data_IF_531423902678
#
_entry.id   IF_531423902678
#
_cell.length_a   1.000
_cell.length_b   1.000
_cell.length_c   1.000
_cell.angle_alpha   90.00
_cell.angle_beta   90.00
_cell.angle_gamma   90.00
#
_symmetry.space_group_name_H-M   'P 1'
#
loop_
_entity.id
_entity.type
_entity.pdbx_description
1 polymer ?
#
# COMPACT_ATOMS: atom_id res chain seq x y z
N UNK A 1 -18.73 -5.70 -6.43
CA UNK A 1 -17.63 -6.38 -6.23
C UNK A 1 -17.89 -6.28 -5.07
N UNK A 2 -17.02 -6.91 -3.62
CA UNK A 2 -16.76 -6.71 -2.52
C UNK A 2 -15.00 -6.86 -2.35
N UNK A 3 -14.49 -6.58 -1.21
CA UNK A 3 -13.06 -6.57 -0.70
C UNK A 3 -13.45 -7.00 0.83
N UNK A 4 -12.37 -8.12 1.15
CA UNK A 4 -11.99 -8.44 2.63
C UNK A 4 -11.01 -7.61 2.96
N UNK A 5 -11.40 -6.89 4.02
CA UNK A 5 -10.40 -6.25 5.05
C UNK A 5 -9.62 -7.31 6.16
N UNK A 6 -8.68 -6.92 6.50
CA UNK A 6 -7.56 -7.74 7.32
C UNK A 6 -6.73 -7.05 8.27
N UNK A 7 -7.25 -6.98 9.61
CA UNK A 7 -6.52 -5.75 11.08
C UNK A 7 -5.70 -7.15 11.72
N UNK A 8 -4.77 -6.48 12.10
CA UNK A 8 -4.32 -7.48 13.23
C UNK A 8 -4.23 -6.72 14.63
N UNK A 9 -5.18 -7.50 15.45
CA UNK A 9 -5.60 -6.76 16.47
C UNK A 9 -4.67 -7.71 17.95
N UNK A 10 -4.79 -6.73 18.94
CA UNK A 10 -4.37 -7.76 20.56
C UNK A 10 -5.01 -9.22 20.61
N UNK A 11 -3.82 -10.06 21.07
CA UNK A 11 -4.35 -11.11 21.53
C UNK A 11 -5.19 -11.22 22.58
N UNK A 12 -5.46 -10.66 23.45
CA UNK A 12 -6.67 -10.18 24.70
C UNK A 12 -7.75 -9.73 23.64
N UNK A 13 -7.60 -9.23 22.73
CA UNK A 13 -9.23 -8.69 21.81
C UNK A 13 -10.22 -10.05 21.86
N UNK A 14 -10.88 -10.09 22.56
CA UNK A 14 -12.55 -11.13 22.88
C UNK A 14 -13.74 -10.92 21.87
N UNK A 15 -13.42 -9.53 21.59
CA UNK A 15 -15.15 -8.95 20.34
C UNK A 15 -14.48 -8.10 20.08
N UNK A 16 -14.81 -7.69 19.13
CA UNK A 16 -15.03 -6.17 17.62
C UNK A 16 -16.11 -6.05 17.05
N UNK A 17 -16.42 -5.05 17.27
CA UNK A 17 -17.47 -3.95 16.66
C UNK A 17 -16.95 -2.48 15.92
N UNK A 18 -17.65 -2.41 14.96
CA UNK A 18 -17.38 -1.42 13.97
C UNK A 18 -17.47 -0.68 12.83
N UNK A 19 -17.24 0.00 12.62
CA UNK A 19 -17.76 0.48 11.01
C UNK A 19 -16.51 0.67 9.69
N UNK A 20 -17.19 0.60 8.86
CA UNK A 20 -15.90 0.95 7.62
C UNK A 20 -17.26 2.01 6.70
N UNK A 21 -16.25 2.84 6.44
CA UNK A 21 -16.40 3.97 5.37
C UNK A 21 -17.98 4.57 6.75
N UNK A 22 -18.12 4.95 7.87
CA UNK A 22 -18.80 4.94 8.58
C UNK A 22 -20.70 3.84 8.51
N UNK A 23 -20.17 2.93 8.23
CA UNK A 23 -21.19 1.82 7.53
C UNK A 23 -20.27 0.81 8.59
N UNK A 24 -21.71 0.55 9.55
CA UNK A 24 -21.52 -0.36 10.72
C UNK A 24 -21.14 -1.78 9.79
N UNK A 25 -20.20 -2.47 10.42
CA UNK A 25 -19.72 -3.70 9.48
C UNK A 25 -19.39 -4.72 10.41
N UNK A 26 -19.27 -6.13 10.37
CA UNK A 26 -19.24 -7.34 11.19
C UNK A 26 -17.59 -7.84 10.68
N UNK A 27 -17.17 -7.93 12.02
CA UNK A 27 -15.71 -8.32 12.04
C UNK A 27 -15.72 -10.00 12.57
N UNK A 28 -15.31 -10.47 11.71
CA UNK A 28 -14.32 -12.35 12.42
C UNK A 28 -13.44 -12.37 12.48
N UNK A 29 -12.84 -13.24 13.46
CA UNK A 29 -11.81 -13.43 14.03
C UNK A 29 -11.50 -14.93 13.31
N UNK A 30 -10.01 -14.57 12.69
CA UNK A 30 -10.20 -15.80 11.32
C UNK A 30 -8.91 -16.77 11.88
N UNK A 31 -8.01 -15.80 12.73
CA UNK A 31 -6.59 -16.25 13.47
C UNK A 31 -6.23 -16.03 14.80
N UNK A 32 -6.90 -15.90 15.28
CA UNK A 32 -6.44 -15.57 16.69
C UNK A 32 -6.20 -13.73 16.99
N UNK A 33 -5.21 -13.52 15.79
CA UNK A 33 -4.63 -12.08 16.10
C UNK A 33 -5.52 -11.40 14.85
N UNK A 34 -5.67 -12.32 14.16
CA UNK A 34 -6.32 -11.49 12.46
C UNK A 34 -7.88 -11.25 12.55
N UNK A 35 -8.06 -10.74 12.33
CA UNK A 35 -9.62 -10.08 12.43
C UNK A 35 -10.19 -9.43 10.61
N UNK A 36 -11.27 -10.09 9.80
CA UNK A 36 -11.48 -9.61 8.86
C UNK A 36 -12.88 -9.49 8.75
N UNK A 37 -13.20 -8.69 7.87
CA UNK A 37 -14.29 -8.68 7.69
C UNK A 37 -14.75 -8.24 5.77
N UNK A 38 -15.96 -8.35 5.47
CA UNK A 38 -16.21 -8.10 3.86
C UNK A 38 -17.18 -6.97 3.96
N UNK A 39 -16.41 -6.09 2.47
CA UNK A 39 -17.30 -5.28 2.75
C UNK A 39 -17.53 -4.60 0.83
N UNK A 40 -18.55 -3.73 0.66
CA UNK A 40 -18.22 -3.60 -1.11
C UNK A 40 -17.24 -2.73 -0.97
N UNK A 41 -16.69 -2.88 -2.78
CA UNK A 41 -15.39 -2.41 -2.73
C UNK A 41 -15.42 -0.80 -3.03
N UNK A 42 -14.29 0.12 -2.06
CA UNK A 42 -14.83 1.26 -2.03
C UNK A 42 -13.81 2.09 -3.50
N UNK A 43 -14.68 3.09 -3.91
CA UNK A 43 -14.08 3.58 -5.20
C UNK A 43 -13.12 3.88 -5.75
N UNK A 44 -11.98 4.18 -4.61
CA UNK A 44 -10.39 4.59 -4.16
C UNK A 44 -9.61 3.78 -3.72
N UNK A 45 -10.28 2.66 -3.47
CA UNK A 45 -9.54 1.71 -2.61
C UNK A 45 -8.81 1.98 -1.32
N UNK A 46 -9.25 2.53 -0.47
CA UNK A 46 -9.36 3.45 0.45
C UNK A 46 -11.01 3.02 1.60
N UNK A 47 -10.57 3.12 3.19
CA UNK A 47 -11.24 2.09 3.74
C UNK A 47 -10.82 2.49 5.45
N UNK A 48 -11.92 3.93 5.77
CA UNK A 48 -11.52 4.37 7.01
C UNK A 48 -12.24 3.18 7.89
N UNK A 49 -11.18 2.83 8.78
CA UNK A 49 -11.97 1.50 9.69
C UNK A 49 -11.75 2.16 11.46
N UNK A 50 -13.07 1.98 12.03
CA UNK A 50 -12.82 2.62 13.13
C UNK A 50 -13.60 1.01 14.35
N UNK A 51 -12.88 0.94 14.82
CA UNK A 51 -13.20 -0.68 15.86
C UNK A 51 -13.09 -0.41 17.51
N UNK A 52 -14.38 -0.81 18.10
CA UNK A 52 -14.30 -1.17 19.77
C UNK A 52 -14.45 -2.02 19.58
N UNK A 53 -12.95 -2.27 20.32
CA UNK A 53 -12.40 -3.84 20.75
C UNK A 53 -12.85 -3.83 22.53
N UNK A 54 -13.62 -5.34 22.58
CA UNK A 54 -13.88 -5.52 24.01
C UNK A 54 -12.33 -6.61 24.24
N UNK A 55 -11.50 -6.63 25.43
CA UNK A 55 -10.32 -7.34 25.81
C UNK A 55 -11.02 -8.27 26.88
N UNK A 56 -10.37 -9.36 26.85
CA UNK A 56 -10.45 -10.42 27.84
C UNK A 56 -10.73 -9.86 29.17
N UNK A 57 -10.42 -9.04 29.93
CA UNK A 57 -10.55 -8.55 30.92
C UNK A 57 -12.07 -7.55 31.29
N UNK A 58 -12.52 -7.51 30.60
CA UNK A 58 -13.53 -6.32 29.56
C UNK A 58 -13.80 -4.62 29.82
N UNK A 59 -12.09 -4.82 29.45
CA UNK A 59 -12.04 -2.82 29.21
C UNK A 59 -12.26 -2.97 27.93
N UNK A 60 -12.50 -1.92 27.26
CA UNK A 60 -12.35 -1.16 25.92
C UNK A 60 -11.76 -0.17 25.45
N UNK A 61 -11.72 -0.33 24.33
CA UNK A 61 -10.62 0.94 23.65
C UNK A 61 -11.09 0.75 22.26
N UNK A 62 -11.65 2.20 21.67
CA UNK A 62 -11.41 2.51 20.10
C UNK A 62 -10.01 2.84 19.40
N UNK A 63 -9.98 1.81 18.31
CA UNK A 63 -8.37 2.21 17.67
C UNK A 63 -9.22 2.27 16.03
N UNK A 64 -8.61 3.28 15.04
CA UNK A 64 -8.89 3.66 13.86
C UNK A 64 -7.31 3.22 12.76
N UNK A 65 -7.59 2.88 12.15
CA UNK A 65 -7.40 2.76 10.84
C UNK A 65 -7.29 2.98 9.28
N UNK A 66 -6.47 3.86 8.40
CA UNK A 66 -6.36 3.71 7.58
C UNK A 66 -6.11 2.64 6.58
N UNK A 67 -6.96 1.42 5.89
CA UNK A 67 -6.68 0.55 4.80
C UNK A 67 -6.78 1.29 3.68
N UNK A 68 -5.68 0.73 2.79
CA UNK A 68 -5.47 1.22 1.38
C UNK A 68 -5.38 -0.45 0.97
N UNK A 69 -6.12 -0.60 -0.67
CA UNK A 69 -5.94 -1.55 -1.19
C UNK A 69 -5.96 -1.20 -2.52
N UNK A 70 -5.11 -1.55 -3.73
CA UNK A 70 -4.78 -1.71 -4.11
C UNK A 70 -3.71 -0.15 -5.01
N UNK A 71 -3.28 0.13 -5.87
CA UNK A 71 -2.25 1.39 -5.94
C UNK A 71 -3.23 2.54 -5.52
N UNK A 72 -2.73 3.59 -4.50
CA UNK A 72 -3.41 4.66 -4.41
C UNK A 72 -1.53 5.43 -4.63
N UNK A 73 -2.02 6.30 -6.10
CA UNK A 73 -0.48 6.87 -6.02
C UNK A 73 -1.07 8.05 -5.96
N UNK A 74 -0.07 9.48 -6.11
CA UNK A 74 -0.05 10.85 -6.23
C UNK A 74 1.31 11.58 -6.86
N UNK A 75 1.18 10.97 -8.41
CA UNK A 75 2.30 11.75 -9.59
C UNK A 75 2.56 12.66 -10.05
N UNK A 76 1.49 13.92 -9.44
CA UNK A 76 1.31 14.98 -9.94
C UNK A 76 1.09 15.99 -9.00
N UNK A 77 1.96 15.94 -8.13
CA UNK A 77 2.62 16.79 -6.88
C UNK A 77 3.29 17.74 -7.87
N UNK A 78 2.49 19.58 -7.69
CA UNK A 78 3.37 20.70 -8.49
C UNK A 78 4.17 21.64 -6.83
N UNK A 79 5.04 22.33 -7.39
CA UNK A 79 5.81 23.50 -6.81
C UNK A 79 4.26 24.43 -6.16
N UNK A 80 2.95 24.32 -6.87
CA UNK A 80 1.77 25.17 -5.71
C UNK A 80 1.16 24.44 -5.24
N UNK A 81 1.25 23.52 -4.78
CA UNK A 81 0.88 22.61 -4.05
C UNK A 81 1.69 22.96 -2.64
N UNK A 82 2.42 22.31 -2.66
CA UNK A 82 4.09 23.09 -1.65
C UNK A 82 3.58 24.26 -1.25
N UNK A 83 3.45 25.35 -2.16
CA UNK A 83 2.84 26.77 -1.91
C UNK A 83 1.95 26.96 -1.14
N UNK A 84 1.08 26.23 -1.63
CA UNK A 84 -0.40 25.74 -0.72
C UNK A 84 -0.46 25.61 0.94
N UNK A 85 0.63 24.13 0.49
CA UNK A 85 0.65 23.66 2.03
C UNK A 85 -0.68 22.81 2.21
N UNK A 86 -0.86 22.41 1.35
CA UNK A 86 -2.09 21.48 1.09
C UNK A 86 -1.65 20.11 0.99
N UNK A 87 -2.66 18.87 1.31
CA UNK A 87 -2.53 17.76 1.84
C UNK A 87 -1.93 17.24 0.37
N UNK A 88 -1.62 17.70 -0.45
CA UNK A 88 -0.92 17.54 -1.66
C UNK A 88 0.43 17.66 -1.74
N UNK A 89 0.91 18.84 -1.63
CA UNK A 89 2.20 19.58 -1.23
C UNK A 89 2.74 19.01 0.08
N UNK A 90 2.81 18.61 0.99
CA UNK A 90 2.72 17.85 2.36
C UNK A 90 3.20 16.74 2.34
N UNK A 91 4.09 15.71 2.55
CA UNK A 91 4.57 14.48 2.67
C UNK A 91 4.59 14.33 4.10
N UNK A 92 3.36 13.43 4.75
CA UNK A 92 3.47 13.22 5.57
C UNK A 92 3.34 11.68 6.25
N UNK A 93 3.10 11.30 7.63
CA UNK A 93 3.02 9.79 7.44
C UNK A 93 2.17 8.94 6.91
N UNK A 94 0.68 9.77 6.38
CA UNK A 94 -0.11 9.17 5.53
C UNK A 94 0.36 8.21 4.45
N UNK A 95 1.58 9.67 3.68
CA UNK A 95 1.88 9.42 2.69
C UNK A 95 2.97 8.20 2.18
N UNK A 96 3.54 8.18 3.47
CA UNK A 96 4.57 6.83 3.96
C UNK A 96 3.86 5.58 4.06
N UNK A 97 2.50 5.54 4.78
CA UNK A 97 1.50 4.69 4.54
C UNK A 97 1.02 4.00 3.58
N UNK A 98 0.54 5.22 2.87
CA UNK A 98 -0.05 5.16 1.24
C UNK A 98 1.02 4.19 0.55
N UNK A 99 2.16 5.13 0.15
CA UNK A 99 3.18 4.37 -0.24
C UNK A 99 3.85 3.02 0.13
N UNK A 100 4.35 2.78 1.29
CA UNK A 100 4.23 1.41 1.85
C UNK A 100 3.36 0.34 1.48
N UNK A 101 2.14 0.32 1.26
CA UNK A 101 0.90 0.26 1.08
C UNK A 101 0.91 -0.56 -0.85
N UNK A 102 1.46 0.49 -1.28
CA UNK A 102 1.61 0.19 -2.61
C UNK A 102 2.76 -0.68 -3.01
N UNK A 103 3.67 -0.29 -2.53
CA UNK A 103 5.09 -1.32 -2.25
C UNK A 103 4.61 -2.58 -2.04
N UNK A 104 3.57 -3.36 -1.01
CA UNK A 104 3.34 -3.88 -0.36
C UNK A 104 2.33 -5.01 -2.14
N UNK A 105 1.55 -3.86 -2.05
CA UNK A 105 0.29 -4.49 -3.36
C UNK A 105 1.45 -5.07 -4.75
N UNK A 106 2.55 -4.10 -5.10
CA UNK A 106 3.31 -4.02 -6.12
C UNK A 106 4.37 -5.40 -5.91
N UNK A 107 4.50 -5.77 -5.01
CA UNK A 107 5.72 -7.12 -4.63
C UNK A 107 4.53 -8.01 -4.55
N UNK A 108 3.40 -8.32 -4.26
CA UNK A 108 2.37 -9.43 -4.03
C UNK A 108 2.39 -9.61 -5.82
N UNK A 109 1.85 -8.93 -6.60
CA UNK A 109 1.73 -8.88 -7.59
C UNK A 109 2.91 -9.51 -8.53
N UNK A 110 4.61 -9.24 -8.17
CA UNK A 110 5.07 -9.84 -8.53
C UNK A 110 5.45 -11.36 -8.02
N UNK A 111 5.21 -11.78 -6.90
CA UNK A 111 5.19 -12.70 -6.41
C UNK A 111 3.98 -13.71 -7.20
N UNK A 112 2.59 -13.43 -7.65
CA UNK A 112 1.48 -14.49 -8.36
C UNK A 112 2.44 -14.31 -9.98
N UNK A 113 3.63 -13.62 -10.44
CA UNK A 113 4.59 -14.03 -11.36
C UNK A 113 5.62 -15.03 -10.98
N UNK A 114 6.14 -15.04 -9.51
CA UNK A 114 7.03 -16.14 -9.79
C UNK A 114 8.24 -15.44 -9.10
N UNK A 115 8.46 -13.75 -9.01
CA UNK A 115 9.47 -12.99 -8.76
C UNK A 115 9.03 -13.16 -7.29
N UNK A 116 10.50 -13.20 -6.09
CA UNK A 116 10.60 -12.87 -5.09
C UNK A 116 10.86 -11.96 -4.51
N UNK A 117 10.58 -10.35 -4.79
CA UNK A 117 11.69 -9.00 -3.92
C UNK A 117 11.20 -9.56 -2.62
N UNK A 118 12.54 -9.16 -1.70
CA UNK A 118 12.52 -9.07 -0.50
C UNK A 118 12.45 -7.48 -0.12
N UNK A 119 10.99 -7.64 0.22
CA UNK A 119 10.52 -5.71 0.82
C UNK A 119 9.58 -6.21 1.69
N UNK A 120 9.45 -5.77 2.87
CA UNK A 120 8.58 -5.53 4.00
C UNK A 120 8.39 -4.21 4.57
N UNK A 121 7.73 -3.04 3.43
CA UNK A 121 7.56 -1.69 4.69
C UNK A 121 6.84 -1.53 5.50
N UNK A 122 7.47 -0.77 6.32
CA UNK A 122 6.02 -0.05 7.68
C UNK A 122 4.80 0.29 6.91
N UNK A 123 3.92 0.51 7.28
CA UNK A 123 2.65 0.83 7.00
C UNK A 123 1.87 1.47 8.08
N UNK A 124 2.79 1.75 9.45
CA UNK A 124 2.05 2.46 10.47
C UNK A 124 2.85 3.68 10.90
N UNK A 125 2.87 4.39 10.45
CA UNK A 125 3.71 5.95 10.94
C UNK A 125 2.94 6.31 11.34
N UNK A 126 2.90 7.37 12.07
CA UNK A 126 2.22 8.11 13.01
C UNK A 126 3.15 9.63 12.81
N UNK A 127 2.44 10.67 12.48
CA UNK A 127 3.00 12.02 13.09
C UNK A 127 3.83 12.63 13.70
N UNK A 128 3.66 11.69 14.79
CA UNK A 128 4.89 12.01 16.26
C UNK A 128 6.04 11.17 15.08
N UNK A 129 6.52 10.50 15.03
CA UNK A 129 7.54 9.99 14.45
C UNK A 129 8.17 10.77 13.48
N UNK A 130 9.49 11.02 13.82
CA UNK A 130 10.92 11.39 12.20
C UNK A 130 11.52 10.56 11.40
N UNK A 131 11.29 10.42 10.24
CA UNK A 131 11.98 9.95 9.04
C UNK A 131 13.22 10.02 9.44
N UNK A 132 14.23 9.49 10.00
CA UNK A 132 15.52 9.49 9.96
C UNK A 132 16.70 8.77 8.97
N UNK A 133 17.76 9.21 8.36
CA UNK A 133 18.27 8.52 7.58
C UNK A 133 18.28 7.41 7.36
N UNK A 134 18.84 6.24 8.29
CA UNK A 134 18.42 5.01 8.31
C UNK A 134 17.41 4.83 7.65
N UNK A 135 16.04 4.96 7.79
CA UNK A 135 14.94 4.32 7.62
C UNK A 135 14.46 5.48 6.25
N UNK A 136 14.61 6.00 6.00
CA UNK A 136 14.47 7.04 4.70
C UNK A 136 15.65 5.93 3.83
N UNK A 137 16.75 5.56 4.20
CA UNK A 137 17.46 4.78 2.97
C UNK A 137 16.95 3.51 3.01
N UNK A 138 16.30 2.51 3.85
CA UNK A 138 15.81 1.83 3.84
C UNK A 138 14.31 1.49 2.79
N UNK A 139 13.89 2.41 3.49
CA UNK A 139 12.03 3.02 2.14
C UNK A 139 12.71 3.12 0.93
N UNK A 140 13.81 3.92 0.54
CA UNK A 140 14.02 3.53 -1.41
C UNK A 140 14.52 2.82 -1.22
N UNK A 141 15.68 2.03 -0.48
CA UNK A 141 15.79 0.75 -0.71
C UNK A 141 14.67 -0.25 -1.20
N UNK A 142 13.62 -0.62 -0.43
CA UNK A 142 12.62 -1.38 -1.14
C UNK A 142 12.07 -0.71 -2.37
N UNK A 143 12.24 0.60 -2.73
CA UNK A 143 11.78 0.88 -4.07
C UNK A 143 12.57 0.36 -4.80
N UNK A 144 14.03 0.82 -4.89
CA UNK A 144 14.79 0.47 -5.87
C UNK A 144 15.22 -1.44 -6.09
N UNK A 145 14.43 -2.01 -4.99
CA UNK A 145 14.64 -3.43 -4.87
C UNK A 145 13.50 -3.90 -5.94
N UNK A 146 12.29 -3.21 -5.84
CA UNK A 146 10.82 -3.94 -7.01
C UNK A 146 11.44 -3.50 -8.36
N UNK A 147 11.86 -1.71 -8.35
CA UNK A 147 12.23 -1.44 -9.97
C UNK A 147 13.61 -2.07 -10.33
N UNK A 148 14.49 -2.79 -10.07
CA UNK A 148 15.56 -3.62 -10.17
C UNK A 148 15.08 -5.33 -10.58
N UNK A 149 13.71 -5.64 -10.36
CA UNK A 149 13.46 -6.90 -10.65
C UNK A 149 12.76 -6.65 -12.25
N UNK A 150 12.71 -5.77 -12.99
CA UNK A 150 12.10 -5.67 -14.71
C UNK A 150 12.92 -4.48 -15.09
N UNK A 151 13.47 -5.14 -16.26
CA UNK A 151 13.87 -3.61 -17.54
C UNK A 151 13.02 -2.99 -17.22
N UNK A 152 12.82 -1.62 -16.36
CA UNK A 152 11.66 -0.51 -16.29
C UNK A 152 11.76 -0.14 -17.74
N UNK A 153 10.84 0.30 -18.14
CA UNK A 153 10.67 1.90 -19.01
C UNK A 153 11.76 2.93 -19.45
N UNK A 154 12.33 3.24 -20.40
CA UNK A 154 13.15 4.75 -20.21
C UNK A 154 12.71 5.82 -20.06
N UNK A 155 11.43 5.85 -19.45
CA UNK A 155 10.42 7.50 -18.89
C UNK A 155 10.39 6.74 -17.05
N UNK A 156 10.26 5.67 -16.87
CA UNK A 156 10.48 5.18 -15.36
C UNK A 156 11.18 6.15 -14.58
N UNK A 157 11.11 6.90 -13.58
CA UNK A 157 12.11 8.01 -12.80
C UNK A 157 13.19 6.59 -12.20
N UNK A 158 14.77 7.17 -11.71
CA UNK A 158 15.29 7.09 -10.77
C UNK A 158 14.90 6.91 -9.36
N UNK A 159 15.09 5.94 -8.08
CA UNK A 159 14.78 6.07 -7.31
C UNK A 159 15.62 7.38 -6.65
N UNK A 160 14.99 8.25 -6.09
CA UNK A 160 16.02 9.14 -5.15
C UNK A 160 17.00 8.86 -4.62
N UNK A 161 18.60 8.96 -4.35
CA UNK A 161 19.48 8.75 -3.69
C UNK A 161 19.41 8.98 -2.10
N UNK A 162 18.66 9.90 -1.62
CA UNK A 162 18.19 10.16 -0.28
C UNK A 162 16.79 10.66 -0.10
N UNK A 163 16.83 11.26 1.07
CA UNK A 163 15.40 11.86 1.31
C UNK A 163 15.76 13.35 1.73
N UNK A 164 17.31 13.74 1.50
CA UNK A 164 17.72 15.18 2.18
C UNK A 164 17.19 16.29 1.40
N UNK A 165 16.46 17.09 1.70
CA UNK A 165 15.86 18.12 0.79
C UNK A 165 14.61 17.82 0.18
N UNK A 166 14.19 16.94 0.31
CA UNK A 166 12.98 16.23 -0.59
C UNK A 166 11.72 17.21 -0.90
N UNK A 167 12.23 17.13 -2.24
CA UNK A 167 11.26 17.45 -3.32
C UNK A 167 9.97 16.91 -3.94
N UNK A 168 9.15 17.79 -4.22
CA UNK A 168 7.94 17.14 -4.76
C UNK A 168 8.02 15.93 -6.01
N UNK A 169 9.09 16.97 -6.29
CA UNK A 169 9.47 16.04 -7.94
C UNK A 169 9.93 13.96 -7.73
N UNK A 170 10.30 14.44 -6.31
CA UNK A 170 11.09 12.93 -6.07
C UNK A 170 9.91 12.24 -5.45
N UNK A 171 9.06 13.20 -4.76
CA UNK A 171 7.95 12.20 -4.43
C UNK A 171 6.65 11.34 -5.55
N UNK A 172 6.97 12.26 -6.75
CA UNK A 172 6.35 11.62 -7.54
C UNK A 172 7.09 10.86 -8.42
N UNK A 173 8.43 10.97 -8.73
CA UNK A 173 9.23 10.04 -8.69
C UNK A 173 9.43 8.30 -7.91
N UNK A 174 9.03 8.13 -7.34
CA UNK A 174 8.52 7.48 -6.20
C UNK A 174 8.08 6.74 -6.12
N UNK A 175 6.88 7.49 -6.54
CA UNK A 175 5.07 6.65 -7.05
C UNK A 175 4.87 6.45 -8.17
N UNK A 176 5.25 7.35 -9.22
CA UNK A 176 5.61 6.76 -10.48
C UNK A 176 6.42 5.20 -10.64
N UNK A 177 7.69 5.19 -10.37
CA UNK A 177 7.90 4.27 -10.26
C UNK A 177 7.29 2.76 -9.96
N UNK A 178 6.22 2.91 -8.92
CA UNK A 178 5.42 2.00 -8.62
C UNK A 178 4.37 1.52 -9.56
N UNK A 179 3.68 2.91 -9.92
CA UNK A 179 2.77 3.00 -11.10
C UNK A 179 3.18 2.44 -12.31
N UNK A 180 4.98 2.56 -12.83
CA UNK A 180 5.33 1.74 -14.19
C UNK A 180 5.40 0.83 -13.70
N UNK A 181 5.73 0.00 -12.79
CA UNK A 181 5.65 -1.42 -12.31
C UNK A 181 4.68 -2.47 -12.27
N UNK A 182 3.67 -1.24 -11.47
CA UNK A 182 2.03 -2.06 -11.64
C UNK A 182 1.33 -2.62 -13.37
N UNK A 183 2.08 -1.16 -14.32
CA UNK A 183 1.45 -1.55 -15.79
C UNK A 183 2.74 -2.58 -16.37
N UNK A 184 4.11 -2.50 -16.13
CA UNK A 184 4.58 -3.47 -16.89
C UNK A 184 4.33 -5.13 -16.30
N UNK A 185 3.76 -4.93 -15.35
CA UNK A 185 3.33 -6.55 -14.61
C UNK A 185 1.90 -7.22 -15.03
N UNK A 186 0.79 -6.21 -15.44
CA UNK A 186 -0.18 -6.30 -15.95
C UNK A 186 0.38 -6.25 -17.31
N UNK A 187 1.41 -5.76 -18.06
CA UNK A 187 1.22 -6.13 -19.49
C UNK A 187 1.74 -7.35 -19.87
N UNK A 188 3.34 -7.85 -18.74
CA UNK A 188 3.92 -8.91 -19.26
C UNK A 188 2.45 -10.41 -18.72
N UNK A 189 1.78 -10.19 -17.99
CA UNK A 189 0.72 -11.31 -17.28
C UNK A 189 -0.21 -11.42 -18.99
N UNK A 190 -0.60 -10.05 -19.21
CA UNK A 190 -1.46 -10.20 -20.87
C UNK A 190 -0.64 -11.02 -21.95
N UNK A 191 0.48 -10.54 -22.14
CA UNK A 191 1.27 -11.27 -23.20
C UNK A 191 1.48 -12.55 -22.69
N UNK A 192 1.61 -13.45 -21.14
CA UNK A 192 0.95 -14.93 -20.93
C UNK A 192 -0.06 -15.77 -21.82
N UNK A 193 -0.90 -14.79 -21.67
CA UNK A 193 -2.62 -15.34 -21.67
C UNK A 193 -2.34 -15.51 -23.85
N UNK A 194 -2.15 -14.37 -24.06
CA UNK A 194 -1.91 -14.46 -25.78
C UNK A 194 -0.78 -15.29 -26.45
N UNK A 195 0.43 -15.71 -25.54
CA UNK A 195 1.45 -16.82 -26.30
C UNK A 195 0.93 -18.34 -25.13
N UNK A 196 0.10 -18.49 -24.89
CA UNK A 196 -0.41 -19.90 -24.41
C UNK A 196 -1.86 -20.10 -25.17
N UNK A 197 -2.50 -19.26 -25.56
CA UNK A 197 -3.26 -19.34 -26.93
C UNK A 197 -2.80 -19.88 -28.54
N UNK A 198 -1.81 -19.48 -28.54
CA UNK A 198 -1.17 -19.83 -30.12
C UNK A 198 -0.67 -21.19 -29.91
N UNK A 199 -0.43 -21.75 -28.90
CA UNK A 199 0.02 -23.09 -28.63
C UNK A 199 -0.75 -24.28 -28.58
N UNK A 200 -2.58 -23.52 -28.10
CA UNK A 200 -3.39 -24.40 -27.94
C UNK A 200 -4.41 -24.61 -28.99
N UNK A 201 -4.47 -24.36 -30.20
CA UNK A 201 -4.74 -24.81 -31.11
C UNK A 201 -4.31 -25.58 -32.25
N UNK A 202 -2.69 -25.88 -32.15
CA UNK A 202 -2.60 -27.08 -33.55
C UNK A 202 -2.18 -28.36 -32.32
N UNK A 203 -2.95 -29.32 -32.06
CA UNK A 203 -2.79 -30.64 -31.97
C UNK A 203 -3.96 -31.38 -32.95
#
# INVERSE_FOLDING_TARGET
MSQVLSVTLPNSTLHVSGTVNSETTVWTNTDGLIWEATVPRSANDTYYVELTLVATSGATSVVTFKLYYGLQLITDRTKADVLAGNEKGIYTASDLNRVGAAILYVRDRFHEQGYIPDVNPRTDWTDAEWLIPATAAEYLGMVETLRSQFSVMYTTPETPPDLEGFTFEEANNIEQILEDLDYLLTMAQLSWFYSGEIYGGEI
#
